data_IF_963651625967
#
_entry.id   IF_963651625967
#
_cell.length_a   1.000
_cell.length_b   1.000
_cell.length_c   1.000
_cell.angle_alpha   90.00
_cell.angle_beta   90.00
_cell.angle_gamma   90.00
#
_symmetry.space_group_name_H-M   'P 1'
#
loop_
_entity.id
_entity.type
_entity.pdbx_description
1 polymer ?
#
# COMPACT_ATOMS: atom_id res chain seq x y z
N UNK A 1 -3.12 10.95 10.58
CA UNK A 1 -2.81 10.37 11.45
C UNK A 1 -2.79 8.50 11.60
N UNK A 2 -4.49 8.91 11.98
CA UNK A 2 -5.30 7.45 12.45
C UNK A 2 -5.81 6.82 11.10
N UNK A 3 -5.83 7.36 10.03
CA UNK A 3 -6.17 7.19 8.94
C UNK A 3 -4.62 6.24 8.20
N UNK A 4 -3.53 6.89 8.40
CA UNK A 4 -2.36 6.35 7.79
C UNK A 4 -1.99 5.58 8.68
N UNK A 5 -2.15 5.40 9.92
CA UNK A 5 -2.35 4.18 11.03
C UNK A 5 -3.14 2.81 10.60
N UNK A 6 -4.19 3.21 10.14
CA UNK A 6 -5.17 2.26 9.84
C UNK A 6 -4.51 1.35 8.64
N UNK A 7 -4.34 2.31 7.29
CA UNK A 7 -3.99 1.82 6.06
C UNK A 7 -2.57 0.66 6.38
N UNK A 8 -1.58 1.33 7.43
CA UNK A 8 -0.24 0.33 7.15
C UNK A 8 -0.72 -0.89 8.37
N UNK A 9 -1.61 -0.81 9.19
CA UNK A 9 -1.69 -2.02 9.66
C UNK A 9 -3.00 -2.70 8.42
N UNK A 10 -3.53 -2.31 8.41
CA UNK A 10 -3.86 -3.21 7.22
C UNK A 10 -3.35 -3.73 5.91
N UNK A 11 -2.92 -3.05 5.29
CA UNK A 11 -1.41 -3.45 4.38
C UNK A 11 -0.29 -4.48 5.49
N UNK A 12 0.08 -4.73 6.72
CA UNK A 12 0.71 -5.43 7.26
C UNK A 12 -0.03 -6.74 7.41
N UNK A 13 -1.46 -6.57 7.47
CA UNK A 13 -2.36 -7.72 8.01
C UNK A 13 -2.76 -8.90 6.55
N UNK A 14 -3.05 -7.74 5.35
CA UNK A 14 -2.82 -8.41 4.36
C UNK A 14 -1.67 -9.15 3.64
N UNK A 15 -0.32 -8.44 4.20
CA UNK A 15 0.62 -9.13 3.72
C UNK A 15 1.08 -10.40 4.59
N UNK A 16 0.71 -10.52 5.92
CA UNK A 16 1.11 -11.76 5.98
C UNK A 16 0.38 -12.94 5.94
N UNK A 17 -1.29 -12.37 5.95
CA UNK A 17 -2.49 -13.40 6.07
C UNK A 17 -2.58 -13.87 4.30
N UNK A 18 -2.54 -12.97 3.67
CA UNK A 18 -3.31 -13.49 2.38
C UNK A 18 -1.76 -13.48 1.24
N UNK A 19 -0.48 -12.98 1.69
CA UNK A 19 0.38 -14.01 0.90
C UNK A 19 0.65 -13.26 -0.21
N UNK A 20 0.25 -12.15 -0.41
CA UNK A 20 0.94 -11.13 -1.34
C UNK A 20 2.09 -11.04 -1.56
N UNK A 21 2.78 -10.86 -2.65
CA UNK A 21 4.56 -10.54 -2.63
C UNK A 21 4.64 -9.27 -2.44
N UNK A 22 4.03 -8.21 -1.83
CA UNK A 22 4.12 -7.17 -1.53
C UNK A 22 2.99 -6.86 -1.19
N UNK A 23 3.48 -5.39 -0.03
CA UNK A 23 2.64 -4.56 1.03
C UNK A 23 0.96 -3.92 0.51
N UNK A 24 0.68 -3.82 -0.90
CA UNK A 24 -0.01 -3.40 -1.20
C UNK A 24 -0.05 -3.74 -2.59
N UNK A 25 -1.38 -4.13 -3.04
CA UNK A 25 -2.23 -4.56 -4.52
C UNK A 25 -3.22 -3.80 -5.08
N UNK A 26 -3.91 -2.88 -4.85
CA UNK A 26 -4.62 -2.04 -5.01
C UNK A 26 -5.87 -2.31 -5.24
N UNK A 27 -6.37 -3.19 -4.28
CA UNK A 27 -7.34 -4.11 -4.08
C UNK A 27 -8.86 -3.11 -3.67
N UNK A 28 -10.40 -2.97 -3.64
CA UNK A 28 -11.04 -1.72 -4.09
C UNK A 28 -11.03 -1.35 -2.33
N UNK A 29 -11.44 -1.81 -1.58
CA UNK A 29 -11.30 -2.03 -0.38
C UNK A 29 -9.64 -0.77 0.18
N UNK A 30 -8.59 -1.26 -0.14
CA UNK A 30 -7.47 -0.64 0.05
C UNK A 30 -7.76 0.75 -0.68
N UNK A 31 -8.36 0.66 -2.29
CA UNK A 31 -8.83 2.05 -2.52
C UNK A 31 -9.54 3.27 -1.55
N UNK A 32 -10.47 2.58 -1.57
CA UNK A 32 -11.39 3.20 -0.63
C UNK A 32 -11.17 3.83 0.59
N UNK A 33 -10.21 3.03 1.53
CA UNK A 33 -9.56 4.10 2.49
C UNK A 33 -8.29 5.05 1.87
N UNK A 34 -7.51 4.53 0.68
CA UNK A 34 -6.33 5.81 0.18
C UNK A 34 -7.07 6.59 -0.42
N UNK A 35 -8.47 6.91 -1.44
CA UNK A 35 -9.21 8.26 -1.67
C UNK A 35 -9.13 9.48 -0.99
N UNK A 36 -9.71 9.05 0.36
CA UNK A 36 -9.51 10.03 1.01
C UNK A 36 -8.89 10.68 2.32
N UNK A 37 -7.63 9.76 2.35
CA UNK A 37 -6.27 9.99 2.49
C UNK A 37 -5.47 10.98 1.45
N UNK A 38 -5.42 10.43 0.17
CA UNK A 38 -4.90 12.06 -0.87
C UNK A 38 -5.74 13.39 -0.50
N UNK A 39 -7.20 13.20 -0.13
CA UNK A 39 -7.81 14.39 -0.49
C UNK A 39 -7.60 14.81 0.64
N UNK A 40 -7.38 14.47 1.84
CA UNK A 40 -7.28 15.08 3.48
C UNK A 40 -5.89 15.50 3.28
N UNK A 41 -4.87 14.92 2.67
CA UNK A 41 -3.42 15.31 2.66
C UNK A 41 -3.57 16.73 1.43
N UNK A 42 -4.19 17.03 0.41
CA UNK A 42 -4.73 17.97 -0.16
C UNK A 42 -5.13 19.27 0.68
N UNK A 43 -6.28 18.56 1.52
CA UNK A 43 -7.05 19.67 2.48
C UNK A 43 -5.60 20.04 3.51
N UNK A 44 -4.84 19.23 4.24
CA UNK A 44 -4.10 20.07 4.70
C UNK A 44 -2.97 20.74 3.95
N UNK A 45 -3.23 20.84 3.07
CA UNK A 45 -1.72 21.67 2.20
C UNK A 45 -2.57 23.16 1.63
N UNK A 46 -3.69 22.82 1.64
CA UNK A 46 -4.56 24.10 0.83
C UNK A 46 -5.01 24.63 2.61
N UNK A 47 -5.37 24.74 3.80
CA UNK A 47 -5.26 24.63 4.90
C UNK A 47 -4.62 25.54 5.55
N UNK A 48 -3.25 25.14 5.11
CA UNK A 48 -1.90 25.77 5.75
C UNK A 48 -1.70 27.32 4.78
N UNK A 49 -2.02 26.61 3.62
CA UNK A 49 -2.08 28.48 2.73
C UNK A 49 -3.23 29.23 2.92
N UNK A 50 -4.06 28.58 3.26
CA UNK A 50 -5.42 29.58 3.45
C UNK A 50 -5.15 30.37 5.07
N UNK A 51 -4.93 30.03 5.83
CA UNK A 51 -4.20 30.44 7.22
C UNK A 51 -3.52 31.29 7.27
N UNK A 52 -2.20 31.04 6.08
CA UNK A 52 -0.92 32.33 6.20
C UNK A 52 -1.52 33.18 4.87
N UNK A 53 -2.49 33.20 4.00
CA UNK A 53 -2.56 34.44 3.16
C UNK A 53 -3.62 34.62 2.73
N UNK A 54 -4.67 34.00 3.73
CA UNK A 54 -6.42 34.35 3.57
C UNK A 54 -6.80 33.96 1.98
N UNK A 55 -5.67 33.31 1.30
CA UNK A 55 -6.36 33.00 -0.16
C UNK A 55 -6.65 31.67 -0.28
N UNK A 56 -7.26 30.69 -1.49
CA UNK A 56 -7.73 29.70 -1.87
C UNK A 56 -9.20 29.41 -0.69
N UNK A 57 -9.49 30.06 -0.02
CA UNK A 57 -10.78 29.77 0.86
C UNK A 57 -11.68 28.54 0.09
N UNK A 58 -12.31 28.71 -1.01
CA UNK A 58 -12.71 28.22 -1.94
C UNK A 58 -12.39 26.26 -2.13
N UNK A 59 -11.39 26.42 -2.69
CA UNK A 59 -10.83 25.62 -3.25
C UNK A 59 -10.46 24.64 -1.71
N UNK A 60 -10.70 24.85 -0.40
CA UNK A 60 -10.56 24.26 0.87
C UNK A 60 -11.89 23.66 1.04
N UNK A 61 -12.16 24.43 1.03
CA UNK A 61 -14.03 24.09 1.33
C UNK A 61 -14.06 23.06 0.48
N UNK A 62 -14.09 23.52 -0.87
CA UNK A 62 -13.92 21.89 -1.79
C UNK A 62 -13.40 20.87 -1.39
N UNK A 63 -12.46 20.58 -0.78
CA UNK A 63 -11.26 19.94 -0.51
C UNK A 63 -12.42 19.29 0.85
N UNK A 64 -12.37 20.00 1.65
CA UNK A 64 -13.30 19.09 2.67
C UNK A 64 -14.08 18.78 2.12
N UNK A 65 -15.44 19.04 1.38
CA UNK A 65 -16.66 18.04 1.07
C UNK A 65 -16.20 17.18 0.51
N UNK A 66 -15.07 17.03 -0.34
CA UNK A 66 -14.62 15.70 -1.15
C UNK A 66 -13.81 14.61 -0.46
N UNK A 67 -12.96 15.05 0.59
CA UNK A 67 -12.61 14.22 1.39
C UNK A 67 -13.88 13.72 2.50
N UNK A 68 -15.03 14.33 2.90
CA UNK A 68 -15.64 14.00 3.72
C UNK A 68 -16.48 13.09 2.83
N UNK A 69 -16.56 13.49 1.13
CA UNK A 69 -17.62 12.36 0.78
C UNK A 69 -16.97 11.20 0.55
N UNK A 70 -15.55 11.01 0.42
CA UNK A 70 -15.07 9.62 -0.43
C UNK A 70 -15.07 9.02 0.87
N UNK A 71 -14.57 9.58 2.15
CA UNK A 71 -15.16 8.78 3.42
C UNK A 71 -16.49 8.18 3.15
N UNK A 72 -17.64 8.74 2.92
CA UNK A 72 -18.99 7.98 2.90
C UNK A 72 -18.90 7.13 1.72
N UNK A 73 -18.24 7.59 0.44
CA UNK A 73 -18.28 6.80 -0.54
C UNK A 73 -17.23 5.18 -0.32
N UNK A 74 -16.23 5.52 0.37
CA UNK A 74 -15.32 4.10 1.15
C UNK A 74 -16.26 3.24 1.76
N UNK A 75 -17.07 4.20 2.65
CA UNK A 75 -18.08 3.46 3.80
C UNK A 75 -19.12 2.53 3.36
N UNK A 76 -19.53 3.41 2.02
CA UNK A 76 -20.34 2.47 0.26
C UNK A 76 -20.15 1.47 0.53
N UNK A 77 -18.79 1.35 -0.29
CA UNK A 77 -18.30 1.03 -0.88
C UNK A 77 -18.05 -0.72 -0.41
N UNK A 78 -17.11 -0.71 1.18
CA UNK A 78 -16.99 -1.65 1.77
C UNK A 78 -18.18 -2.36 2.21
N UNK A 79 -19.34 -1.94 2.69
CA UNK A 79 -20.50 -2.29 3.10
C UNK A 79 -21.54 -2.63 2.28
N UNK A 80 -21.99 -2.15 1.30
CA UNK A 80 -23.11 -2.42 0.44
C UNK A 80 -23.20 -3.71 -0.22
N UNK A 81 -21.66 -4.19 -0.31
CA UNK A 81 -21.65 -5.58 -0.88
C UNK A 81 -21.54 -5.70 -2.71
N UNK A 82 -21.60 -4.24 -2.89
CA UNK A 82 -21.66 -4.04 -4.49
C UNK A 82 -20.43 -4.13 -5.11
N UNK A 83 -19.13 -4.01 -4.43
CA UNK A 83 -18.17 -4.26 -4.68
C UNK A 83 -17.96 -5.88 -4.66
N UNK A 84 -16.58 -6.71 -5.57
CA UNK A 84 -16.24 -8.09 -5.02
C UNK A 84 -14.97 -8.09 -4.42
N UNK A 85 -13.98 -8.30 -3.08
CA UNK A 85 -13.10 -7.66 -3.17
C UNK A 85 -13.30 -8.80 -1.70
N UNK A 86 -11.98 -9.67 -1.66
CA UNK A 86 -11.67 -10.45 -0.50
C UNK A 86 -11.45 -9.39 1.39
N UNK A 87 -11.28 -8.27 0.92
CA UNK A 87 -11.61 -7.53 2.55
C UNK A 87 -12.84 -7.13 2.79
N UNK A 88 -13.78 -7.48 1.83
CA UNK A 88 -15.41 -7.12 2.35
C UNK A 88 -15.66 -8.35 3.31
N UNK A 89 -16.12 -7.61 4.64
CA UNK A 89 -17.03 -7.86 5.40
C UNK A 89 -18.03 -7.56 6.07
N UNK A 90 -19.42 -8.99 6.44
CA UNK A 90 -20.30 -8.03 6.37
C UNK A 90 -20.91 -7.40 5.38
N UNK A 91 -21.39 -8.04 4.71
CA UNK A 91 -22.45 -6.79 3.55
C UNK A 91 -23.44 -7.10 3.77
N UNK A 92 -24.33 -6.16 3.78
CA UNK A 92 -25.75 -6.30 3.99
C UNK A 92 -26.51 -5.05 3.07
N UNK A 93 -27.57 -5.58 1.89
CA UNK A 93 -27.63 -4.58 0.48
C UNK A 93 -28.47 -3.60 1.08
N UNK A 94 -29.73 -3.63 2.80
CA UNK A 94 -30.25 -2.71 3.14
C UNK A 94 -29.52 -1.64 3.59
N UNK A 95 -28.32 -1.92 4.28
CA UNK A 95 -27.64 -0.75 5.20
C UNK A 95 -26.74 -0.29 3.53
N UNK A 96 -26.51 -1.12 2.69
CA UNK A 96 -25.97 -0.31 1.65
C UNK A 96 -27.15 0.19 1.13
N UNK A 97 -27.65 0.73 0.99
CA UNK A 97 -29.10 1.51 0.31
C UNK A 97 -29.57 2.83 1.19
N UNK A 98 -29.16 2.49 3.06
CA UNK A 98 -29.53 3.66 3.55
C UNK A 98 -27.97 4.69 3.61
N UNK A 99 -26.71 3.69 3.25
CA UNK A 99 -25.50 4.72 3.49
C UNK A 99 -25.10 5.39 2.06
N UNK A 100 -25.79 4.99 1.45
CA UNK A 100 -25.82 5.75 -0.48
C UNK A 100 -27.38 6.71 -0.33
N UNK A 101 -27.80 6.49 0.27
CA UNK A 101 -29.50 7.69 0.47
C UNK A 101 -28.35 8.46 1.08
N UNK A 102 -27.70 8.67 2.68
CA UNK A 102 -26.88 9.24 3.57
C UNK A 102 -26.21 9.62 2.60
N UNK A 103 -25.12 9.54 1.45
CA UNK A 103 -23.61 10.06 1.08
C UNK A 103 -25.02 11.44 0.25
N UNK A 104 -26.09 10.90 -0.52
CA UNK A 104 -26.42 11.78 -1.85
C UNK A 104 -26.84 12.76 -0.98
N UNK A 105 -27.66 12.58 -0.03
CA UNK A 105 -27.78 13.55 1.10
C UNK A 105 -27.00 14.44 1.24
N UNK A 106 -25.76 14.32 1.90
CA UNK A 106 -24.46 14.81 2.73
C UNK A 106 -24.04 15.39 1.19
N UNK A 107 -23.56 14.62 0.92
CA UNK A 107 -22.21 15.09 -0.76
C UNK A 107 -23.35 16.03 -1.69
N UNK A 108 -24.41 15.56 -2.23
CA UNK A 108 -25.65 16.33 -2.82
C UNK A 108 -25.73 17.42 -2.00
N UNK A 109 -26.01 17.77 -0.78
CA UNK A 109 -26.61 19.29 -0.53
C UNK A 109 -25.49 19.85 0.26
N UNK A 110 -24.12 19.31 0.38
CA UNK A 110 -22.90 20.10 1.17
C UNK A 110 -22.15 20.72 -0.80
N UNK A 111 -22.40 19.75 -1.78
CA UNK A 111 -22.15 20.22 -3.30
C UNK A 111 -22.99 21.64 -3.82
N UNK A 112 -24.35 21.56 -3.56
CA UNK A 112 -25.46 22.50 -3.85
C UNK A 112 -25.23 24.01 -2.93
N UNK A 113 -24.85 23.52 -1.76
CA UNK A 113 -24.78 24.55 -1.37
C UNK A 113 -23.02 25.18 -1.37
N UNK A 114 -22.38 24.50 -1.80
CA UNK A 114 -20.94 24.95 -1.92
C UNK A 114 -21.47 26.33 -3.16
N UNK A 115 -22.12 25.43 -4.53
CA UNK A 115 -22.14 26.13 -5.66
C UNK A 115 -23.42 27.12 -5.63
N UNK A 116 -24.49 27.54 -4.80
CA UNK A 116 -25.05 28.45 -4.10
C UNK A 116 -24.54 29.76 -3.87
N UNK A 117 -23.66 28.84 -2.51
CA UNK A 117 -22.85 30.11 -1.92
C UNK A 117 -21.42 30.72 -1.91
N UNK A 118 -20.69 29.61 -2.74
CA UNK A 118 -19.29 29.91 -2.89
C UNK A 118 -18.65 31.09 -3.62
N UNK A 119 -19.34 31.59 -4.13
CA UNK A 119 -19.47 33.07 -4.81
C UNK A 119 -19.31 34.25 -3.53
N UNK A 120 -19.66 34.09 -2.19
CA UNK A 120 -19.30 35.04 -1.05
C UNK A 120 -17.97 34.47 -0.38
N UNK A 121 -17.40 32.98 -0.98
CA UNK A 121 -16.02 32.48 0.26
C UNK A 121 -14.93 33.05 -1.33
N UNK A 122 -14.99 33.99 -2.54
CA UNK A 122 -14.27 34.14 -3.35
C UNK A 122 -12.82 35.17 -2.29
N UNK A 123 -11.71 34.60 -2.73
CA UNK A 123 -10.45 35.18 -2.29
C UNK A 123 -9.69 36.26 -3.36
N UNK A 124 -9.46 37.08 -3.27
CA UNK A 124 -8.47 38.00 -4.46
C UNK A 124 -6.80 36.87 -4.63
N UNK A 125 -7.20 36.39 -5.65
CA UNK A 125 -5.47 35.34 -5.99
C UNK A 125 -4.76 36.59 -6.78
N UNK A 126 -3.35 36.70 -5.74
CA UNK A 126 -2.68 37.44 -6.11
C UNK A 126 -1.29 36.50 -6.23
N UNK A 127 -1.32 35.81 -6.83
CA UNK A 127 -0.13 34.94 -6.34
C UNK A 127 1.02 34.81 -7.67
N UNK A 128 2.50 35.30 -7.69
CA UNK A 128 3.45 35.23 -8.38
C UNK A 128 3.21 33.56 -9.19
N UNK A 129 3.24 33.20 -10.43
CA UNK A 129 4.04 31.56 -10.77
C UNK A 129 4.44 30.90 -9.80
N UNK A 130 5.79 31.91 -9.54
CA UNK A 130 6.97 31.52 -8.62
C UNK A 130 6.87 31.87 -7.20
N UNK A 131 6.05 30.80 -6.62
CA UNK A 131 6.23 31.12 -5.04
C UNK A 131 5.66 29.76 -4.47
N UNK A 132 5.97 29.85 -3.20
CA UNK A 132 5.71 28.23 -2.35
C UNK A 132 4.10 28.51 -2.38
N UNK A 133 3.35 29.47 -2.51
CA UNK A 133 1.59 29.58 -2.94
C UNK A 133 1.76 28.27 -4.45
N UNK A 134 2.21 28.52 -5.00
CA UNK A 134 1.58 27.77 -6.34
C UNK A 134 2.33 26.54 -6.41
N UNK A 135 3.56 26.54 -6.17
CA UNK A 135 3.92 24.98 -5.55
C UNK A 135 3.32 24.16 -4.80
N UNK A 136 2.69 24.90 -3.36
CA UNK A 136 1.62 24.12 -2.82
C UNK A 136 0.68 23.37 -3.65
N UNK A 137 0.08 24.47 -4.41
CA UNK A 137 -1.42 24.52 -5.34
C UNK A 137 -1.03 23.48 -6.65
N UNK A 138 -0.03 23.27 -6.85
CA UNK A 138 0.47 21.98 -7.76
C UNK A 138 0.62 20.85 -7.28
N UNK A 139 1.22 20.85 -6.14
CA UNK A 139 1.16 19.54 -5.27
C UNK A 139 -0.24 19.30 -4.43
N UNK A 140 -1.26 20.16 -4.47
CA UNK A 140 -2.45 19.67 -4.15
C UNK A 140 -3.27 19.33 -5.73
N UNK A 141 -3.17 19.89 -6.77
CA UNK A 141 -3.49 19.24 -8.17
C UNK A 141 -3.22 18.16 -8.23
N UNK A 142 -1.79 17.56 -8.33
CA UNK A 142 -1.41 16.40 -8.35
C UNK A 142 -2.12 15.46 -7.60
N UNK A 143 -2.22 15.46 -6.24
CA UNK A 143 -2.41 14.48 -5.56
C UNK A 143 -4.22 14.26 -6.11
N UNK A 144 -4.95 15.37 -6.18
CA UNK A 144 -6.45 15.04 -6.63
C UNK A 144 -6.07 14.40 -7.85
N UNK A 145 -5.85 14.93 -8.71
CA UNK A 145 -5.49 13.58 -10.15
C UNK A 145 -4.98 12.29 -9.72
N UNK A 146 -4.06 12.23 -8.61
CA UNK A 146 -4.20 10.81 -7.80
C UNK A 146 -5.09 10.44 -7.57
N UNK A 147 -6.22 10.98 -6.68
CA UNK A 147 -6.99 10.68 -6.42
C UNK A 147 -8.47 10.10 -7.33
N UNK A 148 -8.24 11.20 -8.16
CA UNK A 148 -9.22 10.73 -9.26
C UNK A 148 -8.92 9.14 -9.92
N UNK A 149 -7.54 9.49 -10.26
CA UNK A 149 -6.93 8.29 -10.96
C UNK A 149 -7.59 6.44 -10.08
N UNK A 150 -7.44 6.80 -8.65
CA UNK A 150 -7.98 5.75 -8.06
C UNK A 150 -9.57 5.71 -7.96
N UNK A 151 -10.11 6.50 -8.04
CA UNK A 151 -11.47 6.66 -7.87
C UNK A 151 -12.12 6.46 -9.24
N UNK A 152 -11.09 6.41 -10.37
CA UNK A 152 -11.93 5.79 -11.86
C UNK A 152 -11.92 4.57 -11.67
N UNK A 153 -10.16 4.08 -11.82
CA UNK A 153 -10.22 2.84 -11.70
C UNK A 153 -10.94 1.86 -10.88
N UNK A 154 -11.37 2.34 -9.46
CA UNK A 154 -12.23 1.94 -8.40
C UNK A 154 -13.56 1.50 -9.25
N UNK A 155 -14.23 2.83 -9.74
CA UNK A 155 -15.41 2.49 -10.24
C UNK A 155 -16.20 2.21 -11.54
N UNK A 156 -15.00 2.39 -12.53
CA UNK A 156 -15.30 2.30 -13.51
C UNK A 156 -16.08 0.59 -13.90
N UNK A 157 -14.72 -0.63 -13.41
CA UNK A 157 -15.20 -1.86 -13.21
C UNK A 157 -16.53 -2.28 -12.90
N UNK A 158 -17.09 -1.05 -11.84
CA UNK A 158 -18.35 -1.24 -11.11
C UNK A 158 -19.29 -0.75 -11.87
N UNK A 159 -19.32 0.36 -12.72
CA UNK A 159 -20.40 1.13 -13.86
C UNK A 159 -20.71 -0.19 -14.54
N UNK A 160 -19.28 -0.19 -15.44
CA UNK A 160 -19.59 -1.16 -16.23
C UNK A 160 -20.26 -2.69 -15.96
N UNK A 161 -20.35 -3.32 -15.28
CA UNK A 161 -21.17 -4.28 -14.58
C UNK A 161 -22.50 -4.08 -14.52
N UNK A 162 -22.93 -2.66 -13.70
CA UNK A 162 -23.79 -2.84 -13.57
C UNK A 162 -24.93 -2.34 -14.97
N UNK A 163 -24.32 -1.38 -16.01
CA UNK A 163 -24.60 -1.33 -17.37
C UNK A 163 -24.78 -2.23 -17.91
N UNK A 164 -24.43 -3.52 -17.59
CA UNK A 164 -24.54 -4.90 -18.31
C UNK A 164 -23.49 -4.95 -19.44
N UNK A 165 -22.25 -4.04 -19.67
CA UNK A 165 -21.27 -4.29 -20.75
C UNK A 165 -20.44 -5.08 -20.51
N UNK A 166 -20.42 -5.83 -19.13
CA UNK A 166 -19.82 -6.81 -19.04
C UNK A 166 -18.64 -6.54 -17.55
N UNK A 167 -17.54 -7.34 -17.56
CA UNK A 167 -16.69 -7.35 -16.26
C UNK A 167 -15.43 -7.17 -16.80
N UNK A 168 -14.92 -5.83 -16.71
CA UNK A 168 -13.98 -5.08 -16.49
C UNK A 168 -12.97 -5.36 -15.31
N UNK A 169 -11.69 -5.80 -15.58
CA UNK A 169 -10.97 -5.62 -14.54
C UNK A 169 -9.69 -4.35 -14.52
N UNK A 170 -9.41 -4.11 -13.65
CA UNK A 170 -8.33 -2.74 -13.58
C UNK A 170 -7.72 -3.90 -12.51
N UNK A 171 -6.31 -3.84 -13.00
CA UNK A 171 -5.61 -4.31 -12.00
C UNK A 171 -4.34 -3.46 -11.97
N UNK A 172 -3.41 -3.84 -10.82
CA UNK A 172 -2.37 -3.02 -10.30
C UNK A 172 -1.65 -2.50 -11.74
N UNK A 173 -1.42 -3.23 -12.64
CA UNK A 173 -0.04 -2.55 -13.50
C UNK A 173 -0.65 -0.91 -13.63
N UNK A 174 -1.73 -0.82 -14.44
CA UNK A 174 -2.95 0.48 -14.86
C UNK A 174 -2.34 1.53 -13.41
N UNK A 175 -3.06 0.70 -12.04
CA UNK A 175 -2.42 2.06 -10.79
C UNK A 175 -0.78 1.99 -11.03
N UNK A 176 -0.07 1.43 -10.38
CA UNK A 176 1.40 1.43 -10.88
C UNK A 176 1.72 2.20 -11.38
N UNK A 177 1.50 2.38 -12.61
CA UNK A 177 1.72 3.21 -13.85
C UNK A 177 1.40 4.68 -13.73
N UNK A 178 0.34 4.81 -13.93
CA UNK A 178 -0.80 6.17 -13.62
C UNK A 178 -0.28 6.61 -12.36
N UNK A 179 0.44 5.96 -10.98
CA UNK A 179 0.52 6.63 -9.96
C UNK A 179 2.70 7.14 -9.79
N UNK A 180 3.16 5.91 -10.45
CA UNK A 180 4.52 6.57 -10.66
C UNK A 180 4.56 7.60 -11.83
N UNK A 181 3.74 8.37 -12.67
CA UNK A 181 3.73 9.34 -13.35
C UNK A 181 3.30 10.67 -12.61
N UNK A 182 2.15 10.58 -11.74
CA UNK A 182 1.77 11.24 -10.85
C UNK A 182 2.69 11.67 -9.35
N UNK A 183 3.14 10.59 -8.82
CA UNK A 183 4.11 10.69 -7.92
C UNK A 183 5.48 11.48 -8.10
N UNK A 184 6.09 11.02 -9.42
CA UNK A 184 7.16 11.50 -9.22
C UNK A 184 7.36 13.40 -9.66
N UNK A 185 6.69 13.90 -10.79
CA UNK A 185 6.01 14.97 -10.39
C UNK A 185 5.80 15.94 -8.71
N UNK A 186 5.02 15.05 -7.83
CA UNK A 186 4.84 15.29 -6.36
C UNK A 186 6.06 15.06 -6.19
N UNK A 187 6.70 14.26 -5.82
CA UNK A 187 7.82 14.36 -5.18
C UNK A 187 8.84 15.03 -5.42
N UNK A 188 9.21 15.57 -6.45
CA UNK A 188 10.05 16.90 -7.08
C UNK A 188 9.41 17.75 -6.54
N UNK A 189 8.12 18.48 -6.63
CA UNK A 189 7.46 19.29 -5.83
C UNK A 189 7.78 19.84 -4.76
N UNK A 190 7.27 18.39 -4.33
CA UNK A 190 7.17 18.48 -2.52
C UNK A 190 8.97 18.83 -1.93
N UNK A 191 10.09 18.43 -2.72
CA UNK A 191 11.27 18.41 -1.63
C UNK A 191 11.54 20.34 -2.34
N UNK A 192 11.25 20.60 -3.43
CA UNK A 192 11.33 22.20 -3.83
C UNK A 192 10.62 23.22 -2.85
N UNK A 193 9.21 22.43 -2.69
CA UNK A 193 8.63 23.24 -1.45
C UNK A 193 9.30 24.06 -0.56
N UNK A 194 9.34 23.10 0.31
CA UNK A 194 10.25 23.83 1.86
C UNK A 194 11.33 25.15 1.50
N UNK A 195 12.33 24.71 0.56
CA UNK A 195 13.38 25.19 0.17
C UNK A 195 12.63 26.75 -0.32
N UNK A 196 11.48 26.97 -1.20
CA UNK A 196 11.16 28.21 -1.39
C UNK A 196 9.95 28.81 -0.27
N UNK A 197 10.53 30.13 -0.06
CA UNK A 197 9.87 31.00 0.85
C UNK A 197 8.77 31.12 0.47
N UNK A 198 7.92 32.03 1.51
CA UNK A 198 6.23 32.31 1.27
C UNK A 198 6.32 33.92 0.71
N UNK A 199 6.04 33.50 -0.54
CA UNK A 199 6.49 35.11 -1.59
C UNK A 199 7.17 35.02 -2.73
N UNK A 200 8.02 36.56 -3.29
CA UNK A 200 8.49 36.26 -4.41
C UNK A 200 10.18 35.99 -3.99
N UNK A 201 10.14 34.57 -4.22
CA UNK A 201 11.60 34.17 -3.99
C UNK A 201 12.73 34.85 -5.26
N UNK A 202 13.92 35.23 -4.90
CA UNK A 202 15.09 35.25 -5.95
C UNK A 202 15.62 34.10 -6.86
N UNK A 203 15.18 33.46 -8.13
CA UNK A 203 15.24 32.23 -8.68
C UNK A 203 16.61 31.78 -8.21
N UNK A 204 17.44 32.50 -8.01
CA UNK A 204 19.22 31.88 -8.36
C UNK A 204 19.78 31.53 -7.49
N UNK A 205 19.01 31.26 -6.07
CA UNK A 205 19.83 30.09 -4.81
C UNK A 205 18.86 28.94 -4.47
N UNK A 206 17.64 29.02 -5.29
CA UNK A 206 16.67 27.34 -5.45
C UNK A 206 17.69 26.97 -6.44
N UNK A 207 17.96 27.34 -7.11
CA UNK A 207 18.72 26.54 -8.98
C UNK A 207 20.14 25.59 -8.33
N UNK A 208 20.68 26.76 -7.67
CA UNK A 208 22.03 25.74 -6.81
C UNK A 208 21.64 24.55 -6.36
N UNK A 209 20.85 25.00 -5.26
CA UNK A 209 20.45 24.00 -4.45
C UNK A 209 19.71 22.60 -5.20
N UNK A 210 18.67 22.88 -6.18
CA UNK A 210 18.41 21.88 -6.59
C UNK A 210 19.05 21.19 -8.09
N UNK A 211 20.10 21.90 -8.24
CA UNK A 211 21.20 21.24 -9.22
C UNK A 211 22.14 20.27 -8.23
N UNK A 212 22.77 21.11 -6.94
CA UNK A 212 23.43 19.96 -5.72
C UNK A 212 21.95 18.88 -5.48
N UNK A 213 21.39 18.92 -5.24
CA UNK A 213 19.95 18.02 -4.71
C UNK A 213 19.94 16.92 -6.15
N UNK A 214 19.81 17.14 -7.33
CA UNK A 214 19.78 16.18 -8.53
C UNK A 214 21.07 15.41 -8.75
N UNK A 215 22.24 16.12 -8.65
CA UNK A 215 24.00 15.56 -8.35
C UNK A 215 23.55 14.23 -7.78
N UNK A 216 23.22 14.62 -5.96
CA UNK A 216 23.33 13.91 -5.15
C UNK A 216 22.29 12.05 -5.64
N UNK A 217 20.99 12.83 -5.68
CA UNK A 217 20.12 11.76 -6.40
C UNK A 217 20.65 10.97 -7.50
N UNK A 218 21.17 11.42 -8.33
CA UNK A 218 22.12 10.59 -9.53
C UNK A 218 23.07 10.03 -9.26
N UNK A 219 23.77 10.77 -8.25
CA UNK A 219 24.47 9.71 -7.38
C UNK A 219 24.92 8.66 -6.80
N UNK A 220 23.27 8.78 -6.11
CA UNK A 220 22.64 7.83 -5.14
C UNK A 220 22.04 6.58 -6.16
N UNK A 221 21.30 7.19 -7.07
CA UNK A 221 20.48 6.12 -8.05
C UNK A 221 22.25 4.89 -8.75
N UNK A 222 23.16 6.00 -9.08
CA UNK A 222 24.08 5.34 -10.07
C UNK A 222 24.44 4.29 -9.00
N UNK A 223 25.15 4.99 -7.68
CA UNK A 223 25.50 3.32 -6.37
C UNK A 223 25.10 2.05 -6.29
N UNK A 224 23.67 2.81 -6.52
CA UNK A 224 22.35 1.74 -6.00
C UNK A 224 22.44 0.64 -7.31
N UNK A 225 22.56 1.14 -8.67
CA UNK A 225 22.55 0.46 -9.77
C UNK A 225 23.92 -0.40 -9.84
N UNK A 226 24.98 -0.11 -9.70
CA UNK A 226 26.06 -0.56 -9.69
C UNK A 226 26.05 -1.87 -8.51
N UNK A 227 26.10 -1.50 -7.47
CA UNK A 227 25.72 -2.10 -6.27
C UNK A 227 25.34 -3.50 -6.70
N UNK A 228 23.36 -3.13 -7.24
CA UNK A 228 22.70 -3.77 -7.53
C UNK A 228 23.48 -4.65 -8.55
N UNK A 229 23.85 -4.40 -9.45
CA UNK A 229 24.59 -5.57 -10.73
C UNK A 229 25.83 -6.15 -10.64
N UNK A 230 26.50 -6.18 -9.46
CA UNK A 230 27.72 -6.66 -8.69
C UNK A 230 27.22 -8.20 -8.70
N UNK A 231 28.61 -8.85 -9.06
CA UNK A 231 28.32 -10.51 -10.34
C UNK A 231 27.94 -11.55 -8.76
N UNK A 232 26.63 -12.13 -9.34
CA UNK A 232 26.04 -12.98 -8.57
C UNK A 232 27.43 -14.30 -8.39
N UNK A 233 28.00 -14.41 -7.63
CA UNK A 233 28.73 -15.63 -7.68
C UNK A 233 28.27 -16.96 -7.51
N UNK A 234 28.26 -17.00 -8.67
CA UNK A 234 27.81 -19.12 -8.41
C UNK A 234 28.59 -19.41 -7.43
N UNK A 235 27.97 -20.28 -6.62
CA UNK A 235 28.97 -21.23 -5.73
C UNK A 235 28.75 -22.44 -6.62
N UNK A 236 29.70 -22.82 -7.54
CA UNK A 236 30.13 -23.58 -8.11
C UNK A 236 31.01 -24.67 -6.90
N UNK A 237 30.36 -25.67 -6.51
CA UNK A 237 31.19 -26.97 -5.64
C UNK A 237 32.32 -27.57 -6.53
N UNK A 238 33.25 -27.53 -6.26
CA UNK A 238 34.65 -27.95 -6.77
C UNK A 238 35.32 -28.41 -6.38
N UNK A 239 36.01 -30.00 -5.47
CA UNK A 239 36.86 -29.78 -4.60
C UNK A 239 37.85 -29.48 -4.97
N UNK A 240 39.06 -29.09 -3.71
CA UNK A 240 40.32 -29.32 -3.64
C UNK A 240 40.63 -30.26 -2.50
N UNK A 241 41.29 -30.79 -1.97
CA UNK A 241 42.48 -31.16 -2.70
C UNK A 241 43.59 -30.94 -1.88
N UNK A 242 43.34 -31.28 -0.95
CA UNK A 242 44.41 -31.31 0.39
C UNK A 242 45.48 -32.45 0.04
N UNK A 243 46.98 -32.19 -0.49
CA UNK A 243 47.99 -33.18 -0.14
C UNK A 243 48.68 -32.66 0.89
N UNK A 244 48.78 -33.51 2.24
CA UNK A 244 49.93 -33.48 3.07
C UNK A 244 50.10 -34.59 4.00
N UNK A 245 51.32 -35.33 3.53
CA UNK A 245 52.16 -35.95 4.98
C UNK A 245 51.21 -37.61 5.00
N UNK A 246 51.63 -38.52 4.31
CA UNK A 246 53.66 -39.32 4.48
C UNK A 246 53.40 -40.54 5.00
N UNK A 247 53.95 -41.37 4.97
CA UNK A 247 54.65 -43.06 5.56
C UNK A 247 53.21 -44.15 5.62
N UNK A 248 53.16 -44.63 4.46
CA UNK A 248 53.28 -46.27 4.88
C UNK A 248 53.52 -47.06 6.03
N UNK A 249 52.42 -47.94 6.14
CA UNK A 249 52.89 -49.37 6.53
C UNK A 249 51.58 -50.14 6.38
N UNK A 250 51.80 -51.47 5.86
CA UNK A 250 50.95 -52.15 5.87
C UNK A 250 50.31 -53.19 6.65
N UNK A 251 49.56 -53.70 6.51
CA UNK A 251 49.40 -55.07 7.61
C UNK A 251 48.06 -55.06 8.57
N UNK A 252 47.17 -55.68 8.08
CA UNK A 252 45.93 -56.96 9.45
C UNK A 252 45.20 -56.55 9.96
N UNK A 253 44.65 -57.26 10.19
CA UNK A 253 43.20 -58.29 11.23
C UNK A 253 42.62 -57.04 12.25
N UNK A 254 41.79 -57.31 12.51
CA UNK A 254 40.77 -58.27 13.73
C UNK A 254 40.22 -56.78 14.65
N UNK A 255 39.11 -57.24 14.94
CA UNK A 255 38.21 -57.59 16.29
C UNK A 255 38.31 -55.75 16.98
N UNK A 256 36.70 -55.83 17.23
CA UNK A 256 36.63 -55.33 18.52
C UNK A 256 36.50 -53.75 19.74
N UNK A 257 35.18 -53.64 19.50
CA UNK A 257 34.74 -52.88 21.37
C UNK A 257 35.73 -51.78 21.38
N UNK A 258 34.51 -50.86 22.06
CA UNK A 258 34.29 -50.61 23.77
C UNK A 258 33.88 -49.11 23.68
N UNK A 259 32.75 -48.99 24.12
CA UNK A 259 31.76 -47.37 24.88
C UNK A 259 33.00 -46.90 25.98
N UNK A 260 32.74 -45.22 26.01
CA UNK A 260 32.18 -45.27 27.12
C UNK A 260 31.23 -44.27 27.73
N UNK A 261 29.80 -44.74 28.35
CA UNK A 261 28.86 -43.55 29.04
C UNK A 261 29.62 -42.56 30.29
N UNK A 262 28.86 -41.73 30.41
CA UNK A 262 28.55 -41.24 31.48
C UNK A 262 27.74 -40.28 31.93
N UNK A 263 26.40 -39.93 32.29
CA UNK A 263 25.53 -39.31 33.30
C UNK A 263 25.72 -37.53 33.21
N UNK A 264 24.74 -36.90 33.40
CA UNK A 264 23.76 -36.98 34.36
C UNK A 264 22.19 -37.13 34.25
N UNK A 265 21.68 -37.77 35.36
CA UNK A 265 19.97 -37.59 35.46
C UNK A 265 20.04 -36.65 36.56
N UNK A 266 18.50 -36.08 37.28
CA UNK A 266 17.74 -37.63 37.60
C UNK A 266 15.97 -37.49 37.39
N UNK A 267 15.93 -38.45 37.71
CA UNK A 267 14.55 -39.16 37.82
C UNK A 267 13.34 -38.41 38.66
N UNK A 268 12.17 -38.88 38.54
CA UNK A 268 11.16 -39.06 39.35
C UNK A 268 10.09 -40.20 38.80
N UNK A 269 10.12 -40.56 39.75
CA UNK A 269 9.03 -42.20 39.61
C UNK A 269 7.61 -42.01 39.04
N UNK A 270 6.83 -43.28 38.53
CA UNK A 270 6.83 -44.80 38.77
C UNK A 270 5.59 -44.80 38.78
N UNK A 271 5.18 -46.07 37.82
CA UNK A 271 3.93 -46.81 37.98
C UNK A 271 3.28 -47.27 36.43
N UNK A 272 3.58 -48.39 35.70
CA UNK A 272 3.69 -49.41 35.94
C UNK A 272 2.31 -49.93 35.09
N UNK A 273 2.77 -50.89 34.11
CA UNK A 273 1.83 -51.49 33.18
C UNK A 273 1.93 -51.69 31.87
N UNK A 274 1.85 -52.89 31.66
CA UNK A 274 2.30 -53.40 30.22
C UNK A 274 1.49 -53.29 29.01
N UNK A 275 2.26 -53.47 28.05
CA UNK A 275 1.18 -53.38 26.39
C UNK A 275 0.38 -54.63 26.04
N UNK A 276 -0.69 -54.83 24.95
CA UNK A 276 -0.17 -54.48 23.70
C UNK A 276 -0.75 -53.44 22.84
N UNK A 277 -0.15 -53.39 21.73
CA UNK A 277 -0.80 -53.07 19.93
C UNK A 277 -0.87 -53.92 19.13
N UNK A 278 -1.67 -53.52 18.21
CA UNK A 278 -1.55 -53.17 17.31
C UNK A 278 -2.68 -52.75 16.68
N UNK A 279 -2.95 -51.79 15.90
CA UNK A 279 -3.48 -51.55 14.96
C UNK A 279 -3.70 -50.19 14.01
N UNK A 280 -3.03 -50.24 12.76
CA UNK A 280 -2.52 -49.35 12.15
C UNK A 280 -3.99 -48.56 11.02
N UNK A 281 -3.41 -47.72 10.47
CA UNK A 281 -4.03 -46.88 9.28
C UNK A 281 -5.22 -45.93 9.58
N UNK A 282 -4.41 -44.83 9.23
CA UNK A 282 -4.26 -44.05 8.11
C UNK A 282 -5.69 -42.77 7.81
N UNK A 283 -5.43 -41.48 8.41
CA UNK A 283 -6.46 -40.77 7.86
C UNK A 283 -5.80 -39.37 7.03
N UNK A 284 -6.00 -39.95 5.30
CA UNK A 284 -6.16 -39.52 4.26
C UNK A 284 -7.35 -38.90 3.94
N UNK A 285 -7.95 -37.73 3.61
CA UNK A 285 -8.62 -37.53 2.57
C UNK A 285 -10.38 -38.29 2.29
N UNK A 286 -11.31 -37.40 2.77
CA UNK A 286 -12.50 -37.55 2.28
C UNK A 286 -13.09 -36.54 1.56
N UNK A 287 -13.32 -36.09 0.42
CA UNK A 287 -14.32 -35.06 -0.25
C UNK A 287 -15.48 -34.92 -0.01
N UNK A 288 -15.88 -33.92 -0.15
CA UNK A 288 -17.52 -33.45 -0.61
C UNK A 288 -17.38 -32.91 -2.04
N UNK A 289 -18.60 -33.96 -2.58
CA UNK A 289 -19.13 -33.25 -4.57
C UNK A 289 -20.55 -33.75 -3.97
N UNK A 290 -20.98 -32.09 -3.69
CA UNK A 290 -22.56 -32.20 -3.88
C UNK A 290 -22.85 -30.44 -4.82
N UNK A 291 -23.31 -30.75 -6.14
CA UNK A 291 -24.18 -29.75 -6.59
C UNK A 291 -24.21 -29.79 -8.18
N UNK A 292 -24.14 -31.20 -8.58
CA UNK A 292 -24.67 -31.37 -9.81
C UNK A 292 -26.01 -32.47 -10.06
N UNK A 293 -27.43 -32.32 -9.81
CA UNK A 293 -28.79 -32.95 -10.88
C UNK A 293 -29.58 -32.09 -9.71
N UNK A 294 -30.82 -31.23 -9.76
CA UNK A 294 -31.46 -31.16 -11.43
C UNK A 294 -32.96 -30.54 -10.69
N UNK A 295 -33.68 -30.22 -11.67
CA UNK A 295 -34.49 -29.81 -11.92
C UNK A 295 -35.15 -28.56 -12.00
#
# INVERSE_FOLDING_TARGET
MFLTLGIVLGSAWAYYELGWGGWWFWDPVENASFMPWLAGTALLHSLAVTEQRASFKAWTLLLSICAFSLCLLGTFLVRSGVLVSVHAFASDPARGMFILAFMVLVTGGSLLLFAVRGHRVRSRVNNALWSRESLLLGNNVLLMAAMLVVLLGTLLPLVHKQLGLGSISVGEPFFNTMFTWLMAPFALLLGVGPLVRWGRDRPRKIRNLLLVAFITTLFAVGTFTVAASGPHRRHDGGGHGDGLLDRGAGGGGGRTARLPRHKNAPRLLGHGGGAPRPGGDDYRYRLQPELQRGA
#
